data_IF_374328655207
#
_entry.id   IF_374328655207
#
_cell.length_a   1.000
_cell.length_b   1.000
_cell.length_c   1.000
_cell.angle_alpha   90.00
_cell.angle_beta   90.00
_cell.angle_gamma   90.00
#
_symmetry.space_group_name_H-M   'P 1'
#
loop_
_entity.id
_entity.type
_entity.pdbx_description
1 polymer ?
#
# COMPACT_ATOMS: atom_id res chain seq x y z
N UNK A 1 13.11 -52.34 15.86
CA UNK A 1 11.98 -52.20 16.93
C UNK A 1 12.27 -51.73 18.03
N UNK A 2 11.98 -50.04 18.48
CA UNK A 2 11.82 -50.12 20.03
C UNK A 2 11.22 -48.61 19.87
N UNK A 3 9.69 -48.54 19.76
CA UNK A 3 8.72 -47.74 20.37
C UNK A 3 8.70 -45.92 19.99
N UNK A 4 7.70 -46.09 19.53
CA UNK A 4 6.83 -44.40 19.38
C UNK A 4 6.87 -43.91 20.77
N UNK A 5 7.23 -42.47 20.83
CA UNK A 5 6.77 -41.80 21.78
C UNK A 5 6.35 -40.24 21.27
N UNK A 6 4.62 -39.97 21.10
CA UNK A 6 3.45 -39.40 20.85
C UNK A 6 3.61 -38.18 21.88
N UNK A 7 3.69 -36.85 21.60
CA UNK A 7 3.45 -36.00 22.68
C UNK A 7 2.45 -35.09 22.32
N UNK A 8 1.10 -34.93 22.04
CA UNK A 8 0.50 -33.57 21.62
C UNK A 8 0.58 -33.12 22.67
N UNK A 9 0.78 -31.73 22.61
CA UNK A 9 0.23 -30.64 23.69
C UNK A 9 -0.75 -29.60 22.81
N UNK A 10 -2.20 -29.45 23.09
CA UNK A 10 -2.81 -29.03 22.76
C UNK A 10 -3.44 -27.62 23.73
N UNK A 11 -2.82 -26.64 23.55
CA UNK A 11 -3.39 -25.11 24.53
C UNK A 11 -4.57 -24.43 23.86
N UNK A 12 -5.35 -24.54 24.34
CA UNK A 12 -6.48 -23.64 24.18
C UNK A 12 -6.13 -22.78 24.73
N UNK A 13 -6.45 -21.36 24.59
CA UNK A 13 -6.66 -20.11 25.10
C UNK A 13 -8.13 -19.92 25.08
N UNK A 14 -8.85 -19.82 25.78
CA UNK A 14 -10.59 -19.43 26.19
C UNK A 14 -10.44 -17.78 26.21
N UNK A 15 -11.44 -17.54 24.54
CA UNK A 15 -11.88 -16.10 24.62
C UNK A 15 -12.72 -15.86 25.96
N UNK A 16 -11.91 -14.16 26.60
CA UNK A 16 -12.98 -13.52 27.97
C UNK A 16 -14.07 -12.69 26.86
N UNK A 17 -15.08 -13.18 27.03
CA UNK A 17 -16.24 -11.84 26.95
C UNK A 17 -16.05 -10.32 27.40
N UNK A 18 -16.11 -9.39 27.25
CA UNK A 18 -16.48 -8.22 28.08
C UNK A 18 -17.74 -7.67 27.45
N UNK A 19 -18.95 -8.24 28.37
CA UNK A 19 -20.13 -7.50 28.70
C UNK A 19 -20.04 -7.26 29.92
N UNK A 20 -20.60 -5.63 29.83
CA UNK A 20 -22.21 -5.21 30.87
C UNK A 20 -22.14 -3.23 30.97
N UNK A 21 -23.17 -3.17 30.05
CA UNK A 21 -24.15 -2.20 30.35
C UNK A 21 -23.82 -1.38 31.60
N UNK A 22 -24.06 -0.21 31.39
CA UNK A 22 -25.04 0.69 32.62
C UNK A 22 -25.18 2.31 31.67
N UNK A 23 -26.42 2.59 32.08
CA UNK A 23 -27.23 3.29 32.14
C UNK A 23 -26.89 4.67 32.96
N UNK A 24 -27.29 6.24 32.44
CA UNK A 24 -27.68 7.24 33.34
C UNK A 24 -28.11 8.45 32.15
N UNK A 25 -29.76 8.70 32.27
CA UNK A 25 -30.40 9.80 31.90
C UNK A 25 -29.73 11.02 32.28
N UNK A 26 -29.70 12.02 31.93
CA UNK A 26 -30.72 13.52 32.15
C UNK A 26 -31.16 14.32 31.11
N UNK A 27 -32.45 14.30 32.15
CA UNK A 27 -33.78 15.08 31.85
C UNK A 27 -33.33 16.06 31.48
N UNK A 28 -33.68 17.53 31.31
CA UNK A 28 -33.76 18.67 30.77
C UNK A 28 -34.44 19.86 30.15
N UNK A 29 -35.86 20.14 31.09
CA UNK A 29 -36.99 20.64 30.40
C UNK A 29 -36.45 22.10 29.47
N UNK A 30 -37.18 22.63 28.59
CA UNK A 30 -37.17 23.59 27.13
C UNK A 30 -37.61 24.88 28.26
N UNK A 31 -36.49 26.10 27.15
CA UNK A 31 -36.92 27.35 27.51
C UNK A 31 -36.89 27.55 25.94
N UNK A 32 -38.12 28.08 25.65
CA UNK A 32 -38.01 28.68 24.20
C UNK A 32 -37.47 30.33 24.04
N UNK A 33 -37.12 31.03 22.78
CA UNK A 33 -36.41 32.64 22.73
C UNK A 33 -36.41 31.82 21.33
N UNK A 34 -37.49 32.99 20.30
CA UNK A 34 -37.44 33.47 19.11
C UNK A 34 -36.14 34.34 18.10
N UNK A 35 -36.95 34.09 17.13
CA UNK A 35 -34.85 33.80 15.65
C UNK A 35 -34.83 35.15 15.34
N UNK A 36 -33.41 35.36 15.67
CA UNK A 36 -32.65 36.12 15.42
C UNK A 36 -32.11 35.63 13.40
N UNK A 37 -32.49 36.83 12.72
CA UNK A 37 -32.07 36.68 11.04
C UNK A 37 -30.71 36.80 11.25
N UNK A 38 -29.60 35.71 11.17
CA UNK A 38 -28.06 36.44 10.99
C UNK A 38 -27.75 35.47 9.55
N UNK A 39 -27.51 36.59 8.67
CA UNK A 39 -27.00 36.35 7.59
C UNK A 39 -25.51 35.68 7.13
N UNK A 40 -25.68 33.92 7.50
CA UNK A 40 -24.75 33.39 7.14
C UNK A 40 -24.36 32.82 6.52
N UNK A 41 -23.27 33.06 4.99
CA UNK A 41 -23.01 33.03 3.90
C UNK A 41 -22.26 31.14 4.39
N UNK A 42 -23.25 30.21 4.65
CA UNK A 42 -22.79 28.48 4.97
C UNK A 42 -22.98 28.18 3.46
N UNK A 43 -21.91 27.77 2.66
CA UNK A 43 -21.75 26.94 1.35
C UNK A 43 -22.50 25.29 2.52
N UNK A 44 -23.19 25.32 1.65
CA UNK A 44 -23.91 23.95 2.21
C UNK A 44 -22.67 22.75 1.74
N UNK A 45 -22.35 21.86 2.18
CA UNK A 45 -21.77 20.36 1.76
C UNK A 45 -23.05 20.20 1.12
N UNK A 46 -22.53 20.37 -0.48
CA UNK A 46 -23.08 19.40 -1.34
C UNK A 46 -23.07 18.26 -1.21
N UNK A 47 -23.22 17.49 -0.19
CA UNK A 47 -23.92 15.80 -0.11
C UNK A 47 -25.03 15.54 -0.79
N UNK A 48 -24.85 15.96 -1.91
CA UNK A 48 -25.90 15.24 -2.93
C UNK A 48 -25.25 13.64 -2.80
N UNK A 49 -26.54 12.52 -2.78
CA UNK A 49 -25.62 11.44 -2.97
C UNK A 49 -24.98 10.80 -3.71
N UNK A 50 -23.51 10.19 -4.06
CA UNK A 50 -23.84 10.38 -5.35
C UNK A 50 -24.14 9.02 -5.24
N UNK A 51 -24.39 8.91 -6.73
CA UNK A 51 -24.79 7.36 -7.55
C UNK A 51 -23.47 6.13 -7.36
N UNK A 52 -24.01 5.33 -7.25
CA UNK A 52 -23.03 4.60 -7.02
C UNK A 52 -21.77 3.85 -7.93
N UNK A 53 -22.35 4.52 -9.56
CA UNK A 53 -21.78 4.75 -10.63
C UNK A 53 -20.27 5.55 -10.33
N UNK A 54 -20.33 6.09 -9.14
CA UNK A 54 -19.33 7.14 -8.60
C UNK A 54 -18.02 6.14 -7.89
N UNK A 55 -18.50 5.10 -7.92
CA UNK A 55 -17.45 3.86 -7.30
C UNK A 55 -16.83 3.57 -8.29
N UNK A 56 -17.24 3.24 -9.39
CA UNK A 56 -16.70 2.42 -10.45
C UNK A 56 -15.66 2.50 -10.58
N UNK A 57 -14.46 2.07 -11.22
CA UNK A 57 -12.98 2.30 -11.71
C UNK A 57 -13.34 3.21 -13.37
N UNK A 58 -12.22 3.75 -13.22
CA UNK A 58 -12.59 4.28 -15.24
C UNK A 58 -12.56 2.68 -15.54
N UNK A 59 -13.00 2.65 -17.01
CA UNK A 59 -12.84 1.22 -17.74
C UNK A 59 -11.24 1.27 -18.54
N UNK A 60 -10.49 2.00 -17.84
CA UNK A 60 -8.92 2.38 -19.28
C UNK A 60 -7.87 1.80 -17.76
N UNK A 61 -7.47 0.89 -17.10
CA UNK A 61 -6.86 0.19 -15.93
C UNK A 61 -5.51 0.76 -16.34
N UNK A 62 -4.74 0.88 -17.74
CA UNK A 62 -3.81 1.02 -18.27
C UNK A 62 -2.97 -0.41 -18.55
N UNK A 63 -1.58 -0.44 -19.12
CA UNK A 63 -1.11 -1.13 -18.73
C UNK A 63 0.17 -1.24 -17.34
N UNK A 64 1.33 -1.96 -17.08
CA UNK A 64 1.78 -1.44 -15.73
C UNK A 64 3.16 -0.94 -16.48
N UNK A 65 3.46 -0.12 -15.66
CA UNK A 65 4.85 0.19 -15.49
C UNK A 65 5.64 -0.44 -15.20
N UNK A 66 6.69 -0.98 -16.17
CA UNK A 66 8.10 -1.83 -15.27
C UNK A 66 9.53 -1.00 -15.19
N UNK A 67 9.92 -0.86 -14.05
CA UNK A 67 11.17 -0.19 -13.13
C UNK A 67 12.05 -1.39 -12.94
N UNK A 68 12.74 -1.21 -13.80
CA UNK A 68 13.81 -2.90 -13.41
C UNK A 68 14.87 -1.98 -13.16
N UNK A 69 15.39 -2.45 -11.84
CA UNK A 69 16.70 -2.14 -11.17
C UNK A 69 18.17 -2.99 -11.94
N UNK A 70 18.99 -2.32 -12.02
CA UNK A 70 19.93 -3.13 -12.88
C UNK A 70 21.38 -2.50 -11.56
N UNK A 71 22.24 -3.84 -11.25
CA UNK A 71 23.31 -3.39 -10.65
C UNK A 71 24.67 -4.03 -11.17
N UNK A 72 24.86 -2.86 -12.00
CA UNK A 72 25.82 -2.93 -13.27
C UNK A 72 27.24 -2.57 -12.55
N UNK A 73 27.52 -2.62 -10.77
CA UNK A 73 28.39 -2.79 -10.70
C UNK A 73 29.13 -3.87 -10.01
N UNK A 74 30.41 -3.78 -9.23
CA UNK A 74 31.41 -5.24 -9.19
C UNK A 74 30.67 -5.55 -7.98
N UNK A 75 30.33 -4.99 -7.10
CA UNK A 75 29.88 -5.65 -5.30
C UNK A 75 28.12 -5.53 -5.45
N UNK A 76 27.57 -6.59 -4.51
CA UNK A 76 25.99 -6.33 -4.45
C UNK A 76 25.75 -5.20 -3.90
N UNK A 77 24.27 -4.76 -4.06
CA UNK A 77 23.88 -3.68 -3.59
C UNK A 77 22.54 -4.03 -2.47
N UNK A 78 22.28 -3.47 -1.27
CA UNK A 78 20.81 -3.55 -0.83
C UNK A 78 20.26 -2.90 -0.66
N UNK A 79 18.84 -3.01 -0.16
CA UNK A 79 17.62 -2.46 -0.29
C UNK A 79 16.71 -2.78 1.07
N UNK A 80 16.47 -1.40 1.37
CA UNK A 80 15.41 -1.76 2.45
C UNK A 80 13.75 -2.40 1.68
N UNK A 81 13.25 -3.18 2.34
CA UNK A 81 11.71 -3.78 1.48
C UNK A 81 10.85 -3.26 2.59
N UNK A 82 9.85 -2.82 1.34
CA UNK A 82 8.91 -2.31 1.97
C UNK A 82 7.74 -3.18 1.56
N UNK A 83 6.17 -3.03 2.41
CA UNK A 83 5.30 -3.88 1.68
C UNK A 83 4.91 -5.26 2.37
N UNK A 84 4.36 -6.33 1.92
CA UNK A 84 3.90 -7.32 2.48
C UNK A 84 4.81 -8.69 0.98
N UNK A 85 5.22 -7.56 -0.26
CA UNK A 85 6.02 -8.48 -1.04
C UNK A 85 7.14 -7.93 -1.08
N UNK A 86 7.33 -7.19 -0.07
CA UNK A 86 9.22 -6.64 -0.20
C UNK A 86 10.01 -6.01 -0.92
N UNK A 87 9.18 -5.12 -1.91
CA UNK A 87 9.54 -4.42 -2.75
C UNK A 87 10.22 -3.35 -2.65
N UNK A 88 11.65 -3.05 -2.96
CA UNK A 88 12.51 -1.83 -2.52
C UNK A 88 11.86 -0.71 -2.81
N UNK A 89 11.58 0.59 -1.65
CA UNK A 89 11.68 1.99 -1.37
C UNK A 89 11.53 2.72 -2.93
N UNK A 90 10.20 2.91 -3.62
CA UNK A 90 10.32 3.58 -4.79
C UNK A 90 9.62 5.10 -4.23
N UNK A 91 10.34 5.91 -4.91
CA UNK A 91 10.30 7.33 -4.30
C UNK A 91 9.48 7.95 -5.89
N UNK A 92 8.47 8.43 -5.85
CA UNK A 92 8.19 9.12 -7.42
C UNK A 92 7.35 10.35 -6.90
N UNK A 93 7.92 10.99 -8.37
CA UNK A 93 7.29 12.44 -7.82
C UNK A 93 6.95 12.94 -9.19
N UNK A 94 5.82 13.83 -9.16
CA UNK A 94 5.76 14.29 -10.72
C UNK A 94 5.91 16.15 -11.05
N UNK A 95 6.10 16.04 -12.33
CA UNK A 95 6.22 17.47 -12.48
C UNK A 95 6.07 18.91 -11.76
N UNK A 96 5.55 18.47 -11.06
CA UNK A 96 4.90 20.06 -9.71
C UNK A 96 6.19 19.34 -8.78
N UNK A 97 7.00 18.44 -8.67
CA UNK A 97 7.65 18.10 -6.94
C UNK A 97 6.77 17.09 -6.12
N UNK A 98 5.45 17.27 -6.57
CA UNK A 98 4.48 16.29 -5.47
C UNK A 98 5.06 14.60 -5.55
N UNK A 99 5.07 14.24 -4.30
CA UNK A 99 4.79 12.92 -4.18
C UNK A 99 4.13 12.02 -4.65
N UNK A 100 3.92 11.10 -5.21
CA UNK A 100 2.68 10.31 -5.95
C UNK A 100 2.74 8.87 -4.64
N UNK A 101 1.59 8.30 -4.02
CA UNK A 101 1.95 7.39 -3.48
C UNK A 101 1.94 6.47 -3.84
N UNK A 102 2.86 5.25 -3.62
CA UNK A 102 2.89 3.71 -3.82
C UNK A 102 2.07 3.03 -3.25
N UNK A 103 0.81 1.95 -3.76
CA UNK A 103 0.08 1.17 -3.01
C UNK A 103 1.38 0.12 -2.15
N UNK A 104 1.21 0.07 -0.86
CA UNK A 104 2.38 -1.05 -0.24
C UNK A 104 1.82 -2.53 0.42
N UNK A 105 0.69 -3.14 0.01
CA UNK A 105 0.93 -4.57 0.59
C UNK A 105 -0.83 -3.98 1.56
N UNK A 106 -0.69 -3.10 2.08
CA UNK A 106 -2.32 -3.10 3.23
C UNK A 106 -3.25 -1.80 2.48
N UNK A 107 -4.02 -1.91 1.49
CA UNK A 107 -5.05 -0.76 1.25
C UNK A 107 -6.27 -1.09 1.46
N UNK A 108 -7.47 -0.43 1.72
CA UNK A 108 -8.34 -0.39 1.36
C UNK A 108 -9.14 -1.61 0.16
N UNK A 109 -10.20 -2.31 0.31
CA UNK A 109 -10.43 -2.95 -0.95
C UNK A 109 -11.25 -1.81 -2.14
N UNK A 110 -10.41 -2.29 -2.87
CA UNK A 110 -11.67 -2.25 -4.67
C UNK A 110 -12.94 -1.81 -4.31
N UNK A 111 -13.51 -0.24 -4.46
CA UNK A 111 -14.68 0.33 -4.06
C UNK A 111 -15.29 -1.04 -5.15
N UNK A 112 -15.19 -1.35 -6.30
CA UNK A 112 -16.08 -2.15 -7.09
C UNK A 112 -16.48 -3.80 -6.44
N UNK A 113 -15.05 -4.31 -6.31
CA UNK A 113 -15.09 -5.71 -5.40
C UNK A 113 -15.99 -5.66 -4.30
N UNK A 114 -16.24 -4.38 -3.68
CA UNK A 114 -16.72 -4.14 -2.29
C UNK A 114 -18.49 -4.18 -2.58
N UNK A 115 -18.70 -3.73 -4.08
CA UNK A 115 -20.64 -3.40 -4.51
C UNK A 115 -20.62 -4.88 -5.32
N UNK A 116 -19.60 -5.49 -5.62
CA UNK A 116 -19.69 -6.94 -6.46
C UNK A 116 -20.29 -7.96 -4.56
N UNK A 117 -19.75 -7.41 -3.44
CA UNK A 117 -19.66 -8.00 -2.22
C UNK A 117 -18.75 -8.95 -1.79
N UNK A 118 -17.30 -8.30 -2.06
CA UNK A 118 -16.58 -8.54 -1.44
C UNK A 118 -15.69 -7.74 -0.48
N UNK A 119 -16.28 -7.51 1.17
CA UNK A 119 -16.30 -6.88 2.07
C UNK A 119 -15.13 -7.25 2.70
N UNK A 120 -14.17 -7.92 2.00
CA UNK A 120 -12.74 -8.27 3.26
C UNK A 120 -12.28 -6.69 3.03
N UNK A 121 -11.95 -6.23 4.54
CA UNK A 121 -11.71 -5.10 5.00
C UNK A 121 -9.98 -5.13 5.93
N UNK A 122 -10.06 -6.28 6.05
CA UNK A 122 -8.50 -6.85 6.83
C UNK A 122 -7.67 -7.08 5.89
N UNK A 123 -6.45 -6.65 6.34
CA UNK A 123 -4.99 -6.86 5.72
C UNK A 123 -4.59 -8.15 6.26
N UNK A 124 -3.98 -8.86 5.59
CA UNK A 124 -3.33 -10.06 6.10
C UNK A 124 -2.24 -9.82 6.77
N UNK A 125 -1.70 -9.60 8.15
CA UNK A 125 -0.24 -9.55 9.12
C UNK A 125 0.57 -10.05 8.39
N UNK A 126 1.06 -9.31 6.97
CA UNK A 126 1.94 -10.36 6.92
C UNK A 126 3.36 -9.51 7.40
N UNK A 127 4.37 -10.09 7.15
CA UNK A 127 5.92 -9.60 7.87
C UNK A 127 6.52 -9.31 6.93
N UNK A 128 6.68 -8.15 6.35
CA UNK A 128 7.51 -7.60 5.36
C UNK A 128 8.62 -8.13 5.50
N UNK A 129 9.12 -8.37 4.14
CA UNK A 129 10.69 -9.48 4.52
C UNK A 129 11.57 -7.88 4.60
N UNK A 130 12.39 -8.25 5.49
CA UNK A 130 13.83 -7.04 5.95
C UNK A 130 14.75 -6.57 5.14
N UNK A 131 15.01 -7.07 3.93
CA UNK A 131 15.26 -6.24 2.98
C UNK A 131 15.52 -7.17 1.69
N UNK A 132 15.91 -7.03 0.57
CA UNK A 132 16.56 -7.27 -0.80
C UNK A 132 18.09 -7.08 -0.99
N UNK A 133 18.99 -7.74 -1.53
CA UNK A 133 20.26 -7.98 -2.00
C UNK A 133 19.64 -8.13 -3.37
N UNK A 134 20.79 -7.27 -4.00
CA UNK A 134 21.04 -7.37 -5.43
C UNK A 134 22.62 -7.50 -6.36
N UNK A 135 22.96 -8.91 -6.74
CA UNK A 135 24.08 -9.25 -6.90
C UNK A 135 24.70 -8.89 -7.62
N UNK A 136 25.73 -8.37 -8.08
CA UNK A 136 26.01 -8.00 -9.69
C UNK A 136 25.80 -8.34 -10.75
N UNK A 137 25.41 -7.94 -11.80
CA UNK A 137 24.73 -8.37 -13.04
C UNK A 137 23.67 -8.82 -12.68
N UNK A 138 22.84 -8.51 -11.52
CA UNK A 138 21.39 -9.23 -11.24
C UNK A 138 20.54 -7.64 -11.86
N UNK A 139 19.53 -8.51 -11.83
CA UNK A 139 18.05 -6.77 -12.30
C UNK A 139 16.87 -7.75 -11.57
N UNK A 140 16.17 -6.68 -10.90
CA UNK A 140 15.09 -7.00 -9.97
C UNK A 140 13.89 -5.78 -11.30
N UNK A 141 12.55 -6.71 -11.58
CA UNK A 141 11.43 -5.81 -11.80
C UNK A 141 10.55 -5.46 -10.80
N UNK A 142 9.94 -4.01 -10.42
CA UNK A 142 9.41 -3.74 -9.86
C UNK A 142 8.32 -2.82 -10.50
N UNK A 143 6.53 -3.09 -10.36
CA UNK A 143 5.93 -3.08 -11.20
C UNK A 143 4.99 -1.75 -10.30
N UNK A 144 4.94 -0.86 -11.25
CA UNK A 144 4.06 0.56 -10.48
C UNK A 144 2.53 0.37 -11.28
N UNK A 145 1.54 0.32 -10.33
CA UNK A 145 0.34 0.63 -11.69
C UNK A 145 0.22 2.55 -11.95
N UNK A 146 -0.81 2.23 -12.91
CA UNK A 146 -0.94 3.58 -14.40
C UNK A 146 -1.91 4.15 -12.92
N UNK A 147 -2.73 3.77 -12.04
CA UNK A 147 -3.67 4.28 -11.68
C UNK A 147 -3.06 4.95 -10.21
N UNK A 148 -3.76 6.65 -10.18
CA UNK A 148 -3.86 6.58 -8.79
C UNK A 148 -5.26 6.37 -7.65
N UNK A 149 -4.93 6.39 -6.57
CA UNK A 149 -5.73 5.68 -5.78
C UNK A 149 -6.57 7.23 -5.29
N UNK A 150 -7.77 6.77 -5.50
CA UNK A 150 -8.69 7.97 -4.66
C UNK A 150 -9.66 6.96 -3.29
N UNK A 151 -9.34 7.62 -2.28
CA UNK A 151 -10.02 6.83 -1.17
C UNK A 151 -11.30 7.34 -0.97
N UNK A 152 -12.74 6.64 -0.63
CA UNK A 152 -14.23 6.76 -0.82
C UNK A 152 -14.62 6.26 0.26
N UNK A 153 -15.56 6.87 0.49
CA UNK A 153 -16.27 6.31 1.43
C UNK A 153 -17.67 5.48 1.27
N UNK A 154 -17.64 4.27 0.61
CA UNK A 154 -18.82 3.66 0.26
C UNK A 154 -19.88 3.36 0.83
N UNK A 155 -21.11 3.97 0.43
CA UNK A 155 -22.45 3.75 1.43
C UNK A 155 -23.14 2.09 1.33
N UNK A 156 -24.03 1.99 2.69
CA UNK A 156 -24.64 0.70 3.02
C UNK A 156 -26.08 0.66 1.40
N UNK A 157 -26.23 1.87 0.77
CA UNK A 157 -26.92 1.46 -0.06
C UNK A 157 -26.11 1.17 -1.54
N UNK A 158 -25.24 1.42 -1.76
CA UNK A 158 -24.67 0.92 -2.76
C UNK A 158 -23.77 -0.47 -2.55
N UNK A 159 -22.79 -0.70 -1.26
CA UNK A 159 -22.55 -2.04 -1.02
C UNK A 159 -23.74 -2.61 0.36
N UNK A 160 -24.97 -3.32 -0.09
CA UNK A 160 -25.51 -3.92 0.90
C UNK A 160 -25.00 -4.60 1.79
N UNK A 161 -24.32 -5.47 1.42
CA UNK A 161 -23.57 -6.82 2.54
C UNK A 161 -23.22 -5.97 3.79
N UNK A 162 -23.07 -7.02 4.75
CA UNK A 162 -22.56 -6.55 6.39
C UNK A 162 -20.62 -6.62 6.50
N UNK A 163 -20.86 -5.33 6.91
CA UNK A 163 -19.36 -4.78 6.75
C UNK A 163 -19.03 -4.35 5.46
N UNK A 164 -19.65 -3.97 4.39
CA UNK A 164 -19.21 -3.56 3.28
C UNK A 164 -19.34 -1.61 3.22
N UNK A 165 -19.74 -1.20 4.02
CA UNK A 165 -20.16 -0.11 3.76
C UNK A 165 -18.58 0.59 4.62
N UNK A 166 -18.07 1.69 3.59
CA UNK A 166 -17.12 2.49 4.43
C UNK A 166 -15.87 2.33 3.59
N UNK A 167 -14.48 3.22 4.11
CA UNK A 167 -13.59 3.40 3.23
C UNK A 167 -13.47 2.12 2.38
N UNK A 168 -13.46 2.83 0.64
CA UNK A 168 -12.19 2.04 -0.68
C UNK A 168 -11.52 2.96 -0.90
N UNK A 169 -11.36 1.65 -2.10
CA UNK A 169 -10.11 2.79 -3.29
C UNK A 169 -11.02 2.71 -4.14
N UNK A 170 -10.91 3.50 -5.47
CA UNK A 170 -11.63 3.26 -6.73
C UNK A 170 -9.85 4.13 -7.46
N UNK A 171 -9.37 3.41 -8.51
CA UNK A 171 -8.53 3.40 -9.73
C UNK A 171 -8.83 4.57 -9.88
N UNK A 172 -8.39 6.07 -10.33
CA UNK A 172 -8.49 6.79 -11.22
C UNK A 172 -7.39 6.95 -12.28
N UNK A 173 -7.26 7.07 -13.74
CA UNK A 173 -6.35 7.20 -14.17
C UNK A 173 -5.25 8.24 -14.22
N UNK A 174 -4.43 7.79 -13.97
CA UNK A 174 -3.17 9.06 -13.64
C UNK A 174 -2.61 9.58 -14.87
N UNK A 175 -2.92 10.82 -13.90
CA UNK A 175 -2.62 12.26 -15.31
C UNK A 175 -1.31 11.67 -16.31
N UNK A 176 -0.93 11.70 -17.76
CA UNK A 176 -0.23 11.89 -18.32
C UNK A 176 1.21 13.37 -18.09
N UNK A 177 2.42 12.75 -17.79
CA UNK A 177 3.35 13.68 -18.03
C UNK A 177 4.47 13.27 -17.66
N UNK A 178 5.47 14.21 -17.36
CA UNK A 178 6.98 13.77 -16.74
C UNK A 178 7.51 13.18 -15.86
N UNK A 179 7.54 11.78 -14.87
CA UNK A 179 7.66 11.42 -13.26
C UNK A 179 9.02 11.65 -13.42
N UNK A 180 9.59 11.75 -11.68
CA UNK A 180 11.02 11.01 -11.79
C UNK A 180 11.07 9.75 -10.72
N UNK A 181 11.53 8.87 -11.33
CA UNK A 181 11.02 7.40 -10.49
C UNK A 181 12.84 7.79 -9.50
N UNK A 182 13.14 7.59 -8.10
CA UNK A 182 14.35 7.61 -6.96
C UNK A 182 13.97 6.58 -6.55
N UNK A 183 15.37 5.88 -6.35
CA UNK A 183 15.30 4.65 -5.77
C UNK A 183 16.97 4.75 -5.02
N UNK A 184 16.85 4.60 -3.92
CA UNK A 184 18.00 4.03 -2.81
C UNK A 184 18.03 2.85 -2.36
N UNK A 185 19.45 2.45 -3.34
CA UNK A 185 20.09 1.27 -2.71
C UNK A 185 21.63 1.69 -2.12
N UNK A 186 21.74 1.06 -1.03
CA UNK A 186 22.72 0.81 -0.21
C UNK A 186 23.90 -0.14 -0.23
N UNK A 187 25.38 0.22 -0.35
CA UNK A 187 26.46 -0.41 -0.74
C UNK A 187 26.84 -1.39 0.39
N UNK A 188 26.54 -1.02 1.77
CA UNK A 188 27.44 -1.94 3.12
C UNK A 188 25.47 -2.11 3.30
N UNK A 189 26.48 -3.79 4.35
CA UNK A 189 25.14 -3.78 4.99
C UNK A 189 25.86 -4.63 6.30
N UNK A 190 24.84 -4.24 7.32
CA UNK A 190 25.31 -5.05 8.63
C UNK A 190 23.93 -5.64 9.33
N UNK A 191 23.99 -6.61 10.11
CA UNK A 191 23.34 -7.60 10.88
C UNK A 191 22.70 -8.73 9.53
N UNK A 192 21.91 -9.60 9.58
CA UNK A 192 21.73 -10.65 8.68
C UNK A 192 21.53 -9.80 7.01
N UNK A 193 22.62 -9.78 6.16
CA UNK A 193 23.06 -9.31 4.83
C UNK A 193 22.91 -10.59 3.94
N UNK A 194 23.10 -11.83 4.30
CA UNK A 194 23.15 -13.07 3.78
C UNK A 194 21.32 -13.49 3.10
N UNK A 195 21.62 -13.66 1.41
CA UNK A 195 20.87 -14.34 0.95
C UNK A 195 19.95 -15.27 1.32
N UNK A 196 18.58 -15.72 1.74
CA UNK A 196 18.36 -17.20 2.94
C UNK A 196 18.56 -17.87 1.27
N UNK A 197 17.67 -17.24 -0.28
CA UNK A 197 18.13 -18.28 -1.33
C UNK A 197 18.41 -17.38 -2.83
N UNK A 198 19.82 -17.09 -2.89
CA UNK A 198 20.20 -16.44 -4.37
C UNK A 198 19.27 -17.09 -5.24
N UNK A 199 18.76 -16.15 -5.87
CA UNK A 199 18.49 -16.55 -7.18
C UNK A 199 20.02 -15.18 -8.45
N UNK A 200 20.23 -15.77 -9.23
CA UNK A 200 21.61 -14.97 -9.68
C UNK A 200 20.86 -13.94 -10.78
N UNK A 201 19.94 -14.14 -11.23
CA UNK A 201 18.65 -13.12 -12.28
C UNK A 201 18.07 -12.45 -11.41
N UNK A 202 17.61 -12.07 -10.53
CA UNK A 202 16.57 -11.57 -9.70
C UNK A 202 17.00 -11.04 -8.39
N UNK A 203 18.18 -11.60 -7.70
CA UNK A 203 18.59 -11.01 -6.17
C UNK A 203 17.80 -12.01 -5.05
N UNK A 204 17.58 -11.48 -4.19
CA UNK A 204 17.40 -12.17 -3.18
C UNK A 204 16.77 -11.34 -1.51
N UNK A 205 15.42 -12.35 -1.50
CA UNK A 205 15.32 -11.71 0.23
C UNK A 205 16.04 -11.64 0.58
N UNK A 206 16.66 -11.18 2.01
CA UNK A 206 17.21 -11.48 3.09
C UNK A 206 16.10 -11.93 4.31
N UNK A 207 16.77 -12.89 5.20
CA UNK A 207 16.23 -13.41 6.26
C UNK A 207 16.74 -12.58 7.60
N UNK A 208 15.67 -11.61 7.89
CA UNK A 208 16.13 -11.00 9.35
C UNK A 208 16.64 -9.07 9.32
N UNK A 209 16.21 -8.58 10.09
CA UNK A 209 17.12 -7.14 10.20
C UNK A 209 18.44 -7.16 9.12
N UNK A 210 17.90 -6.17 8.33
CA UNK A 210 19.40 -5.09 7.88
C UNK A 210 19.69 -4.19 8.74
N UNK A 211 20.69 -3.27 8.46
CA UNK A 211 21.24 -2.44 8.83
C UNK A 211 22.40 -1.78 7.78
N UNK A 212 21.52 -0.91 7.03
CA UNK A 212 22.19 -0.48 5.67
C UNK A 212 22.81 0.83 5.70
N UNK A 213 23.77 1.20 5.27
CA UNK A 213 24.82 2.28 5.44
C UNK A 213 25.50 2.71 4.03
N UNK A 214 25.73 3.39 3.70
CA UNK A 214 26.69 3.96 2.58
C UNK A 214 25.37 4.53 1.18
N UNK A 215 24.54 5.27 1.50
CA UNK A 215 23.42 5.05 0.37
C UNK A 215 23.92 5.60 -1.17
N UNK A 216 23.36 5.33 -2.12
CA UNK A 216 23.13 5.70 -3.45
C UNK A 216 22.00 5.78 -3.89
N UNK A 217 21.68 7.16 -4.50
CA UNK A 217 20.84 7.27 -4.87
C UNK A 217 20.40 7.62 -6.66
N UNK A 218 19.85 6.87 -7.02
CA UNK A 218 19.57 7.08 -8.39
C UNK A 218 18.19 7.96 -9.06
N UNK A 219 18.11 8.72 -9.79
CA UNK A 219 17.10 9.29 -10.11
C UNK A 219 16.97 8.84 -11.66
N UNK A 220 15.92 8.52 -12.15
CA UNK A 220 15.51 8.26 -13.17
C UNK A 220 14.03 9.20 -13.97
N UNK A 221 13.61 10.08 -14.92
CA UNK A 221 12.79 10.53 -15.69
C UNK A 221 11.97 9.22 -16.66
N UNK A 222 10.71 9.52 -16.33
CA UNK A 222 9.43 8.75 -17.16
C UNK A 222 8.48 9.42 -17.65
N UNK A 223 8.42 9.05 -19.00
CA UNK A 223 7.58 10.04 -19.59
C UNK A 223 6.22 9.03 -20.07
N UNK A 224 5.50 9.61 -18.76
CA UNK A 224 4.08 8.51 -18.86
C UNK A 224 3.11 9.05 -19.82
N UNK A 225 2.02 8.36 -20.44
CA UNK A 225 1.76 7.27 -20.19
C UNK A 225 3.09 6.46 -21.98
N UNK A 226 3.37 7.78 -22.79
CA UNK A 226 4.63 6.89 -23.42
C UNK A 226 5.77 6.30 -23.78
N UNK A 227 6.57 5.83 -22.20
CA UNK A 227 7.55 4.94 -21.83
C UNK A 227 6.58 4.37 -20.76
N UNK A 228 6.38 2.56 -20.94
CA UNK A 228 6.00 1.89 -19.76
C UNK A 228 7.14 0.72 -19.30
N UNK A 229 8.32 1.30 -19.51
CA UNK A 229 9.20 0.14 -19.25
C UNK A 229 10.65 1.13 -19.05
N UNK A 230 11.29 1.38 -17.79
CA UNK A 230 12.55 1.64 -17.58
C UNK A 230 13.71 0.93 -17.00
N UNK A 231 14.74 1.82 -16.98
CA UNK A 231 15.77 0.79 -16.35
C UNK A 231 16.43 1.76 -15.49
N UNK A 232 16.56 1.87 -13.93
CA UNK A 232 16.74 2.62 -13.06
C UNK A 232 18.97 1.83 -12.47
N UNK A 233 19.46 1.81 -13.34
CA UNK A 233 21.04 2.09 -13.32
C UNK A 233 21.89 1.94 -12.37
N UNK A 234 22.04 1.49 -11.33
CA UNK A 234 23.10 0.73 -10.48
C UNK A 234 24.59 0.85 -10.44
N UNK A 235 25.71 1.64 -10.28
CA UNK A 235 27.04 0.97 -10.58
C UNK A 235 27.17 1.90 -11.88
N UNK A 236 28.74 2.04 -12.09
CA UNK A 236 29.71 2.54 -13.57
C UNK A 236 30.26 1.32 -13.80
#
# INVERSE_FOLDING_TARGET
>A
MRRLGMMLAASACLAMACGSEKTTSTEGEPTGGEPTSGTSTDAAPTTGALMCEAYLDDEDDGELVVITLANNGAAPLWFEAVGCVGVPPLQITNSQGESVPVLTGCAPPDCQSVMEGDCVRECDPCSPPPGLRLDPGARLEVWWSQQDVEFLDITAECAPGPGCAGECIRGVRRPPGIYEITVTAYKECAGACECAEPDPEMGCYVSGAIEADQPVTVTVPLDYPAVTEIEVPFGE
#
